data_IF_267688956779
#
_entry.id   IF_267688956779
#
_cell.length_a   1.000
_cell.length_b   1.000
_cell.length_c   1.000
_cell.angle_alpha   90.00
_cell.angle_beta   90.00
_cell.angle_gamma   90.00
#
_symmetry.space_group_name_H-M   'P 1'
#
loop_
_entity.id
_entity.type
_entity.pdbx_description
1 polymer ?
#
# COMPACT_ATOMS: atom_id res chain seq x y z
N UNK A 1 -17.57 -23.05 -18.81
CA UNK A 1 -17.06 -22.74 -17.54
C UNK A 1 -16.04 -21.78 -17.55
N UNK A 2 -16.46 -20.59 -17.37
CA UNK A 2 -15.12 -19.09 -17.70
C UNK A 2 -14.03 -19.80 -16.47
N UNK A 3 -13.21 -20.43 -16.62
CA UNK A 3 -11.43 -20.80 -16.37
C UNK A 3 -11.32 -18.61 -15.42
N UNK A 4 -11.07 -18.94 -14.72
CA UNK A 4 -10.77 -17.34 -13.88
C UNK A 4 -9.72 -16.76 -14.50
N UNK A 5 -9.85 -15.76 -14.74
CA UNK A 5 -8.65 -14.71 -15.78
C UNK A 5 -8.24 -14.03 -14.88
N UNK A 6 -6.57 -14.07 -15.37
CA UNK A 6 -5.76 -13.10 -14.19
C UNK A 6 -6.42 -12.09 -13.44
N UNK A 7 -6.53 -12.36 -12.03
CA UNK A 7 -6.68 -11.66 -10.82
C UNK A 7 -8.08 -10.75 -10.81
N UNK A 8 -9.33 -11.12 -10.15
CA UNK A 8 -10.59 -10.35 -10.60
C UNK A 8 -10.25 -8.95 -9.30
N UNK A 9 -9.69 -9.27 -8.81
CA UNK A 9 -9.06 -7.58 -8.34
C UNK A 9 -8.45 -6.94 -8.79
N UNK A 10 -7.57 -7.16 -9.96
CA UNK A 10 -6.85 -6.25 -10.97
C UNK A 10 -7.92 -5.27 -11.76
N UNK A 11 -8.85 -6.60 -12.13
CA UNK A 11 -10.20 -6.45 -13.19
C UNK A 11 -10.51 -5.29 -12.87
N UNK A 12 -11.19 -5.16 -11.27
CA UNK A 12 -11.73 -4.38 -10.69
C UNK A 12 -11.46 -2.85 -10.35
N UNK A 13 -10.24 -2.99 -10.25
CA UNK A 13 -9.09 -1.58 -9.78
C UNK A 13 -9.26 -0.88 -11.25
N UNK A 14 -9.08 -1.79 -12.25
CA UNK A 14 -9.08 -1.33 -13.93
C UNK A 14 -10.51 -0.65 -14.21
N UNK A 15 -10.87 -1.17 -14.38
CA UNK A 15 -12.44 -0.69 -14.39
C UNK A 15 -13.04 0.56 -13.25
N UNK A 16 -12.56 0.75 -12.53
CA UNK A 16 -13.20 1.59 -11.56
C UNK A 16 -12.07 2.83 -11.97
N UNK A 17 -11.09 2.75 -11.85
CA UNK A 17 -10.20 3.68 -12.48
C UNK A 17 -10.55 4.07 -14.38
N UNK A 18 -10.86 3.47 -15.39
CA UNK A 18 -11.35 3.97 -16.31
C UNK A 18 -12.47 4.78 -15.97
N UNK A 19 -13.68 4.16 -15.21
CA UNK A 19 -15.07 4.38 -14.64
C UNK A 19 -14.76 6.06 -14.12
N UNK A 20 -14.00 6.81 -13.40
CA UNK A 20 -13.54 7.39 -12.35
C UNK A 20 -13.19 8.19 -13.59
N UNK A 21 -12.09 8.25 -14.79
CA UNK A 21 -11.56 9.04 -15.56
C UNK A 21 -12.32 9.54 -16.41
N UNK A 22 -13.48 8.26 -16.93
CA UNK A 22 -14.45 8.85 -17.87
C UNK A 22 -15.47 9.75 -17.18
N UNK A 23 -15.71 9.24 -16.16
CA UNK A 23 -17.51 10.01 -15.56
C UNK A 23 -17.57 10.87 -14.11
N UNK A 24 -15.81 10.82 -13.72
CA UNK A 24 -15.71 10.98 -12.25
C UNK A 24 -16.09 10.11 -10.81
N UNK A 25 -15.41 10.33 -9.79
CA UNK A 25 -15.04 9.31 -8.75
C UNK A 25 -16.91 9.28 -8.38
N UNK A 26 -17.35 10.37 -8.39
CA UNK A 26 -18.76 10.34 -8.03
C UNK A 26 -19.96 9.80 -8.25
N UNK A 27 -19.68 10.20 -9.45
CA UNK A 27 -21.08 9.41 -10.43
C UNK A 27 -20.75 8.42 -10.76
N UNK A 28 -20.03 7.30 -9.98
CA UNK A 28 -19.86 5.85 -10.87
C UNK A 28 -20.38 5.11 -9.31
N UNK A 29 -20.65 3.64 -9.98
CA UNK A 29 -21.29 3.03 -9.01
C UNK A 29 -20.49 1.59 -8.75
N UNK A 30 -20.72 1.24 -7.47
CA UNK A 30 -20.30 -0.12 -7.49
C UNK A 30 -20.30 -1.37 -8.22
N UNK A 31 -21.81 -1.38 -8.67
CA UNK A 31 -22.55 -2.54 -9.67
C UNK A 31 -22.07 -2.25 -11.36
N UNK A 32 -21.97 -0.60 -12.00
CA UNK A 32 -21.08 -0.25 -12.91
C UNK A 32 -19.87 -0.84 -12.80
N UNK A 33 -18.94 -0.98 -11.74
CA UNK A 33 -17.63 -0.97 -11.60
C UNK A 33 -17.39 -2.73 -11.79
N UNK A 34 -18.63 -3.38 -11.24
CA UNK A 34 -18.35 -4.98 -11.59
C UNK A 34 -18.92 -5.23 -12.85
N UNK A 35 -19.90 -4.62 -13.36
CA UNK A 35 -20.06 -5.00 -14.73
C UNK A 35 -19.12 -4.80 -15.63
N UNK A 36 -18.19 -3.75 -15.84
CA UNK A 36 -17.67 -2.69 -16.74
C UNK A 36 -16.02 -3.90 -16.44
N UNK A 37 -15.77 -4.66 -15.48
CA UNK A 37 -15.30 -5.73 -15.01
C UNK A 37 -15.28 -7.11 -15.42
N UNK A 38 -16.80 -7.30 -15.83
CA UNK A 38 -17.40 -8.43 -15.96
C UNK A 38 -17.14 -9.71 -15.10
N UNK A 39 -17.65 -8.30 -13.97
CA UNK A 39 -17.56 -9.80 -12.78
C UNK A 39 -18.88 -9.28 -11.71
N UNK A 40 -19.50 -9.83 -10.67
CA UNK A 40 -20.59 -9.70 -10.05
C UNK A 40 -20.48 -8.37 -8.46
N UNK A 41 -21.36 -7.82 -8.43
CA UNK A 41 -21.02 -7.12 -6.93
C UNK A 41 -20.76 -7.76 -5.56
N UNK A 42 -21.80 -9.12 -5.47
CA UNK A 42 -20.83 -10.03 -4.99
C UNK A 42 -19.46 -10.00 -4.97
N UNK A 43 -18.89 -10.48 -6.35
CA UNK A 43 -17.34 -10.49 -6.46
C UNK A 43 -16.93 -9.02 -5.76
N UNK A 44 -17.10 -8.53 -6.39
CA UNK A 44 -16.46 -6.79 -5.85
C UNK A 44 -16.25 -6.62 -4.28
N UNK A 45 -17.50 -7.27 -3.53
CA UNK A 45 -17.50 -7.35 -2.13
C UNK A 45 -16.56 -8.34 -1.29
N UNK A 46 -16.26 -9.23 -1.78
CA UNK A 46 -15.05 -9.92 -1.22
C UNK A 46 -14.01 -9.63 -1.61
N UNK A 47 -13.33 -8.53 -1.88
CA UNK A 47 -12.29 -7.81 -2.55
C UNK A 47 -12.02 -6.23 -1.58
N UNK A 48 -13.41 -5.99 -2.30
CA UNK A 48 -13.23 -4.43 -1.12
C UNK A 48 -14.39 -3.88 -0.59
N UNK A 49 -14.33 -3.35 0.82
CA UNK A 49 -15.61 -3.41 1.53
C UNK A 49 -16.63 -2.12 0.61
N UNK A 50 -16.36 -1.07 0.07
CA UNK A 50 -16.78 0.10 -0.36
C UNK A 50 -16.05 0.65 -1.54
N UNK A 51 -16.71 1.24 -2.98
CA UNK A 51 -16.19 2.02 -3.86
C UNK A 51 -14.75 2.58 -3.52
N UNK A 52 -14.52 3.15 -2.44
CA UNK A 52 -13.28 3.85 -1.51
C UNK A 52 -12.15 3.19 -1.79
N UNK A 53 -12.81 2.28 -1.79
CA UNK A 53 -11.50 0.76 -0.95
C UNK A 53 -10.74 0.15 -2.17
N UNK A 54 -11.13 0.63 -3.65
CA UNK A 54 -10.76 0.50 -4.57
C UNK A 54 -9.37 1.15 -4.74
N UNK A 55 -9.45 2.33 -4.67
CA UNK A 55 -8.62 3.33 -4.33
C UNK A 55 -7.44 3.28 -3.34
N UNK A 56 -7.41 2.47 -2.02
CA UNK A 56 -6.90 2.19 -1.21
C UNK A 56 -6.20 0.53 -1.35
N UNK A 57 -6.56 0.26 -2.60
CA UNK A 57 -6.04 -0.72 -2.76
C UNK A 57 -5.16 -2.01 -2.49
N UNK A 58 -5.93 -2.36 -1.53
CA UNK A 58 -5.53 -3.56 -0.72
C UNK A 58 -4.73 -2.84 0.80
N UNK A 59 -4.75 -2.20 1.44
CA UNK A 59 -4.64 -1.93 3.03
C UNK A 59 -4.31 -2.88 4.04
N UNK A 60 -5.58 -3.11 4.14
CA UNK A 60 -5.50 -4.41 5.02
C UNK A 60 -4.51 -5.56 4.71
N UNK A 61 -4.92 -6.00 3.45
CA UNK A 61 -3.93 -6.93 2.55
C UNK A 61 -2.19 -6.43 2.80
N UNK A 62 -1.93 -5.16 3.06
CA UNK A 62 -0.47 -4.35 3.14
C UNK A 62 0.03 -4.46 4.70
N UNK A 63 -1.27 -4.32 5.58
CA UNK A 63 -1.19 -4.45 6.83
C UNK A 63 -0.57 -5.57 7.15
N UNK A 64 -1.48 -6.71 6.40
CA UNK A 64 -1.24 -8.30 7.13
C UNK A 64 -0.06 -8.64 6.68
N UNK A 65 0.67 -7.77 5.72
CA UNK A 65 2.27 -8.15 4.68
C UNK A 65 2.93 -7.70 5.58
N UNK A 66 2.62 -6.07 6.53
CA UNK A 66 3.68 -5.79 6.93
C UNK A 66 3.80 -6.60 8.76
N UNK A 67 2.19 -6.07 9.33
CA UNK A 67 2.57 -7.12 10.71
C UNK A 67 3.38 -8.50 10.53
N UNK A 68 3.20 -9.33 9.20
CA UNK A 68 3.36 -10.67 9.30
C UNK A 68 5.18 -10.86 8.64
N UNK A 69 5.79 -9.77 8.33
CA UNK A 69 7.16 -9.87 8.34
C UNK A 69 7.86 -9.15 9.09
N UNK A 70 7.16 -8.13 10.50
CA UNK A 70 7.55 -8.27 11.10
C UNK A 70 7.81 -8.82 12.47
N UNK A 71 6.72 -9.64 12.71
CA UNK A 71 6.45 -10.88 13.50
C UNK A 71 7.81 -11.63 13.07
N UNK A 72 7.77 -12.12 12.00
CA UNK A 72 8.58 -12.95 11.24
C UNK A 72 10.21 -12.69 10.97
N UNK A 73 10.28 -11.32 11.91
CA UNK A 73 11.87 -11.08 11.30
C UNK A 73 13.01 -11.69 13.08
N UNK A 74 14.32 -11.73 12.44
CA UNK A 74 14.69 -12.80 14.01
C UNK A 74 14.73 -12.17 14.91
N UNK A 75 14.57 -12.82 16.11
CA UNK A 75 14.93 -12.19 17.59
C UNK A 75 15.55 -11.27 17.63
N UNK A 76 16.55 -11.03 17.11
CA UNK A 76 17.73 -9.90 17.39
C UNK A 76 18.09 -8.75 16.86
N UNK A 77 16.95 -9.12 15.60
CA UNK A 77 16.77 -7.94 14.62
C UNK A 77 16.67 -6.72 15.28
N UNK A 78 17.15 -5.54 15.07
CA UNK A 78 16.33 -4.23 15.26
C UNK A 78 15.20 -3.36 14.79
N UNK A 79 14.69 -2.39 15.78
CA UNK A 79 13.04 -2.03 15.15
C UNK A 79 12.91 -2.15 13.77
N UNK A 80 14.33 -1.21 12.99
CA UNK A 80 14.37 -0.54 11.72
C UNK A 80 14.84 -1.75 10.72
N UNK A 81 15.40 -3.06 11.63
CA UNK A 81 15.37 -4.43 10.13
C UNK A 81 14.13 -5.03 10.27
N UNK A 82 13.46 -5.48 11.40
CA UNK A 82 12.09 -5.83 11.76
C UNK A 82 11.19 -5.17 10.89
N UNK A 83 10.81 -3.63 10.74
CA UNK A 83 10.13 -3.23 9.78
C UNK A 83 10.86 -3.41 8.19
N UNK A 84 12.03 -3.37 7.77
CA UNK A 84 12.37 -3.66 7.06
C UNK A 84 11.56 -5.21 6.38
N UNK A 85 11.74 -5.96 6.86
CA UNK A 85 11.13 -7.23 6.51
C UNK A 85 9.53 -6.93 5.86
N UNK A 86 9.19 -6.42 7.19
CA UNK A 86 7.48 -5.88 6.58
C UNK A 86 7.58 -5.13 5.49
N UNK A 87 8.64 -4.06 5.08
CA UNK A 87 8.47 -3.50 3.65
C UNK A 87 8.97 -4.40 2.73
N UNK A 88 10.17 -5.91 2.66
CA UNK A 88 10.23 -6.36 1.78
C UNK A 88 9.45 -7.20 0.91
N UNK A 89 8.29 -7.85 2.28
CA UNK A 89 6.74 -8.39 2.08
C UNK A 89 5.75 -7.39 0.81
N UNK A 90 5.75 -6.62 1.82
CA UNK A 90 5.03 -5.43 0.61
C UNK A 90 5.47 -5.14 -0.61
N UNK A 91 6.76 -4.58 -0.40
CA UNK A 91 7.54 -4.46 -1.97
C UNK A 91 7.64 -5.52 -2.99
N UNK A 92 7.87 -6.33 -2.34
CA UNK A 92 8.16 -8.21 -3.22
C UNK A 92 6.69 -8.43 -3.89
N UNK A 93 5.61 -7.90 -3.22
CA UNK A 93 4.08 -8.35 -3.67
C UNK A 93 3.47 -7.28 -4.83
N UNK A 94 4.54 -6.08 -5.16
CA UNK A 94 4.03 -5.07 -5.56
C UNK A 94 4.46 -6.24 -7.67
N UNK A 95 3.51 -5.82 -8.32
CA UNK A 95 3.46 -6.35 -9.94
C UNK A 95 3.86 -4.63 -10.72
N UNK A 96 4.04 -5.46 -12.24
CA UNK A 96 3.91 -4.32 -13.03
C UNK A 96 2.30 -3.45 -13.00
N UNK A 97 1.31 -4.04 -12.70
CA UNK A 97 -0.21 -3.60 -12.33
C UNK A 97 0.24 -2.38 -11.26
N UNK A 98 0.44 -2.96 -10.33
CA UNK A 98 0.67 -1.16 -9.47
C UNK A 98 1.40 -0.34 -9.55
N UNK A 99 2.19 -0.84 -10.33
CA UNK A 99 3.36 0.72 -11.35
C UNK A 99 2.02 1.00 -11.81
N UNK A 100 1.47 0.42 -13.09
CA UNK A 100 0.86 1.31 -13.96
C UNK A 100 0.23 1.83 -13.60
N UNK A 101 -0.89 1.58 -12.39
CA UNK A 101 -2.21 2.22 -11.72
C UNK A 101 -2.09 3.21 -10.84
N UNK A 102 -0.68 3.22 -10.42
CA UNK A 102 -0.45 4.13 -8.79
C UNK A 102 -0.49 5.90 -9.84
N UNK A 103 -0.12 6.24 -10.81
CA UNK A 103 -0.40 7.66 -11.24
C UNK A 103 -1.68 7.94 -11.03
N UNK A 104 -2.44 6.96 -11.66
CA UNK A 104 -4.14 7.21 -11.85
C UNK A 104 -4.79 7.17 -10.43
N UNK A 105 -4.21 6.48 -9.64
CA UNK A 105 -5.06 6.20 -8.43
C UNK A 105 -4.72 7.64 -7.59
N UNK A 106 -3.77 8.16 -7.60
CA UNK A 106 -3.46 9.30 -6.83
C UNK A 106 -3.62 10.50 -7.71
N UNK A 107 -4.07 10.46 -9.10
CA UNK A 107 -5.17 11.79 -9.64
C UNK A 107 -6.42 11.44 -9.29
N UNK A 108 -7.14 10.54 -9.24
CA UNK A 108 -8.29 10.66 -8.63
C UNK A 108 -8.84 10.53 -6.67
N UNK A 109 -7.73 10.21 -6.01
CA UNK A 109 -7.58 10.63 -4.46
C UNK A 109 -7.31 11.94 -4.48
N UNK A 110 -6.85 12.79 -5.35
CA UNK A 110 -6.31 14.39 -5.20
C UNK A 110 -7.55 15.05 -5.89
N UNK A 111 -8.23 14.42 -6.36
CA UNK A 111 -9.93 14.79 -6.98
C UNK A 111 -11.03 15.25 -5.79
N UNK A 112 -10.60 14.70 -4.82
CA UNK A 112 -11.60 14.76 -3.69
C UNK A 112 -11.01 15.01 -2.66
N UNK A 113 -11.50 15.78 -1.74
CA UNK A 113 -11.33 16.34 -0.21
C UNK A 113 -11.52 15.23 0.94
N UNK A 114 -12.33 14.46 0.44
CA UNK A 114 -13.06 13.06 0.98
C UNK A 114 -11.99 12.05 0.89
N UNK A 115 -11.47 11.67 -0.47
CA UNK A 115 -10.38 10.47 -0.76
C UNK A 115 -9.46 11.14 0.02
N UNK A 116 -9.11 12.05 0.18
CA UNK A 116 -7.74 12.86 0.37
C UNK A 116 -7.86 12.29 2.15
N UNK A 117 -8.88 12.89 2.71
CA UNK A 117 -8.96 12.70 4.23
C UNK A 117 -8.74 10.89 4.35
N UNK A 118 -9.73 10.24 4.02
CA UNK A 118 -10.17 8.50 3.86
C UNK A 118 -8.30 8.11 3.63
N UNK A 119 -7.37 8.96 2.90
CA UNK A 119 -6.31 8.10 2.72
C UNK A 119 -5.40 8.57 3.56
N UNK A 120 -5.57 9.78 3.72
CA UNK A 120 -4.56 10.08 5.54
C UNK A 120 -4.84 9.09 6.87
N UNK A 121 -6.35 8.90 7.00
CA UNK A 121 -6.90 7.89 7.86
C UNK A 121 -5.85 6.95 7.70
N UNK A 122 -5.86 6.22 6.44
CA UNK A 122 -5.56 4.74 6.35
C UNK A 122 -3.57 4.76 6.63
N UNK A 123 -3.04 5.61 6.52
CA UNK A 123 -1.77 6.15 6.64
C UNK A 123 -1.17 6.07 7.99
N UNK A 124 -2.45 6.62 9.12
CA UNK A 124 -2.28 6.75 10.46
C UNK A 124 -2.78 5.11 11.19
N UNK A 125 -3.25 4.22 10.38
CA UNK A 125 -4.03 3.16 10.61
C UNK A 125 -2.69 2.37 10.46
N UNK A 126 -1.93 2.40 9.03
CA UNK A 126 -1.12 1.44 8.98
C UNK A 126 0.61 1.74 9.82
N UNK A 127 0.23 3.41 10.20
CA UNK A 127 1.87 3.36 11.49
C UNK A 127 1.40 2.62 12.69
N UNK A 128 -0.09 2.82 13.20
CA UNK A 128 -0.06 2.29 14.25
C UNK A 128 0.05 0.87 14.27
N UNK A 129 -0.73 -0.15 13.33
CA UNK A 129 -0.92 -1.62 13.07
C UNK A 129 1.08 -1.93 13.50
N UNK A 130 1.76 -0.94 12.23
CA UNK A 130 3.33 -1.25 12.49
C UNK A 130 3.77 -0.85 14.03
N UNK A 131 3.60 -0.17 14.53
CA UNK A 131 4.33 0.22 16.08
C UNK A 131 3.72 -0.70 16.75
N UNK A 132 1.94 -1.52 16.53
CA UNK A 132 1.84 -2.32 17.71
C UNK A 132 2.86 -3.89 17.67
N UNK A 133 2.93 -4.29 16.17
CA UNK A 133 3.79 -5.03 15.95
C UNK A 133 5.37 -5.41 16.22
N UNK A 134 5.65 -3.90 16.59
CA UNK A 134 6.79 -3.90 16.67
C UNK A 134 6.88 -3.94 18.82
N UNK A 135 5.36 -3.15 19.29
CA UNK A 135 5.75 -3.27 20.61
C UNK A 135 5.50 -5.00 21.22
N UNK A 136 4.83 -5.58 20.09
CA UNK A 136 4.98 -7.14 20.56
C UNK A 136 6.02 -8.05 20.51
N UNK A 137 7.12 -7.27 19.94
CA UNK A 137 8.50 -7.50 19.54
C UNK A 137 9.53 -6.98 20.89
N UNK A 138 8.49 -6.64 21.68
CA UNK A 138 9.19 -5.96 22.62
C UNK A 138 9.75 -4.62 23.07
N UNK A 139 10.05 -3.85 21.57
CA UNK A 139 10.42 -2.47 21.44
C UNK A 139 9.84 -1.43 22.02
N UNK A 140 10.00 -0.67 22.98
CA UNK A 140 9.70 0.44 23.96
C UNK A 140 8.76 1.44 22.79
N UNK A 141 7.29 1.72 22.98
CA UNK A 141 6.64 2.72 22.34
C UNK A 141 6.96 3.81 21.17
N UNK A 142 8.10 4.53 22.30
CA UNK A 142 8.67 5.71 21.27
C UNK A 142 9.43 5.13 20.19
N UNK A 143 10.34 4.33 20.40
CA UNK A 143 10.98 3.57 19.32
C UNK A 143 9.63 3.14 18.35
N UNK A 144 8.93 2.21 18.63
CA UNK A 144 8.40 1.73 17.60
C UNK A 144 7.25 2.45 16.92
N UNK A 145 6.87 3.68 17.44
CA UNK A 145 6.32 4.68 16.64
C UNK A 145 7.29 5.39 15.25
N UNK A 146 8.66 5.41 15.83
CA UNK A 146 9.43 6.51 15.12
C UNK A 146 10.02 5.49 13.60
N UNK A 147 10.32 3.88 14.16
CA UNK A 147 10.63 3.13 13.48
C UNK A 147 9.79 3.39 12.23
N UNK A 148 8.18 3.08 12.41
CA UNK A 148 7.16 2.45 11.84
C UNK A 148 7.24 4.13 10.87
N UNK A 149 6.77 5.48 11.33
CA UNK A 149 6.77 6.39 10.57
C UNK A 149 7.97 6.30 9.55
N UNK A 150 9.99 6.39 10.07
CA UNK A 150 10.72 6.14 8.88
C UNK A 150 10.61 4.82 8.26
N UNK A 151 9.59 3.95 8.19
CA UNK A 151 9.41 2.77 7.37
C UNK A 151 8.71 2.95 6.37
N UNK A 152 7.01 4.03 6.72
CA UNK A 152 6.37 4.33 5.85
C UNK A 152 6.73 5.48 5.00
N UNK A 153 7.75 5.94 5.86
CA UNK A 153 8.77 7.54 4.87
C UNK A 153 9.33 6.85 3.82
N UNK A 154 10.32 5.73 4.01
CA UNK A 154 10.72 4.82 3.21
C UNK A 154 10.02 3.99 2.03
N UNK A 155 8.80 3.40 2.32
CA UNK A 155 8.36 2.77 1.41
C UNK A 155 7.57 3.58 0.18
N UNK A 156 7.11 5.06 0.91
CA UNK A 156 6.27 6.05 -0.26
C UNK A 156 7.66 6.80 -0.98
N UNK A 157 8.32 6.70 -0.36
CA UNK A 157 9.65 7.41 -1.27
C UNK A 157 10.15 6.46 -2.48
N UNK A 158 10.22 4.78 -1.89
CA UNK A 158 11.03 3.93 -3.06
C UNK A 158 9.55 3.84 -4.03
N UNK A 159 8.46 3.36 -3.53
CA UNK A 159 7.22 3.74 -3.67
C UNK A 159 7.09 4.94 -5.20
N UNK A 160 7.02 5.88 -4.84
CA UNK A 160 6.98 7.44 -6.12
C UNK A 160 8.31 7.13 -7.12
N UNK A 161 9.51 6.50 -6.49
CA UNK A 161 10.67 6.63 -7.48
C UNK A 161 10.60 5.55 -8.54
N UNK A 162 9.78 4.25 -7.72
CA UNK A 162 9.66 2.97 -9.05
C UNK A 162 8.64 3.41 -9.99
N UNK A 163 7.84 4.35 -9.23
CA UNK A 163 6.36 4.60 -10.03
C UNK A 163 6.77 5.96 -11.57
N UNK A 164 8.11 6.43 -11.06
CA UNK A 164 8.21 7.04 -12.02
C UNK A 164 9.72 6.97 -13.10
N UNK A 165 9.94 5.44 -12.89
CA UNK A 165 11.23 5.09 -13.63
C UNK A 165 10.78 3.62 -14.29
N UNK A 166 11.00 3.77 -15.45
CA UNK A 166 10.79 2.39 -16.74
C UNK A 166 11.96 1.97 -16.48
N UNK A 167 12.50 0.75 -15.82
CA UNK A 167 13.55 -0.25 -16.79
C UNK A 167 14.62 0.12 -15.24
N UNK A 168 14.53 0.51 -13.97
CA UNK A 168 14.99 0.78 -12.89
C UNK A 168 15.34 -0.62 -12.23
N UNK A 169 15.61 -0.25 -10.72
CA UNK A 169 15.42 -1.53 -9.47
C UNK A 169 14.38 -1.89 -9.26
N UNK A 170 14.26 -2.86 -8.70
CA UNK A 170 12.85 -2.88 -8.41
C UNK A 170 12.41 -2.20 -7.15
N UNK A 171 11.18 -2.40 -6.34
CA UNK A 171 10.96 -1.52 -5.63
C UNK A 171 11.23 -2.04 -3.74
N UNK A 172 11.49 -3.10 -3.93
CA UNK A 172 12.14 -3.95 -2.69
C UNK A 172 13.63 -2.84 -2.82
N UNK A 173 14.35 -2.99 -3.29
CA UNK A 173 15.54 -2.08 -3.65
C UNK A 173 15.66 -0.16 -3.38
N UNK A 174 14.80 0.11 -3.74
CA UNK A 174 14.36 1.79 -3.52
C UNK A 174 13.74 1.71 -2.39
N UNK A 175 12.99 0.84 -1.76
CA UNK A 175 12.64 0.90 -0.37
C UNK A 175 13.48 0.60 0.62
N UNK A 176 14.70 -0.40 0.66
CA UNK A 176 15.66 -0.32 1.86
C UNK A 176 16.57 0.35 1.20
N UNK A 177 16.80 1.29 -0.59
CA UNK A 177 17.99 2.45 -0.35
C UNK A 177 17.08 3.61 0.29
N UNK A 178 16.01 3.82 0.13
CA UNK A 178 15.50 4.79 1.21
C UNK A 178 15.57 4.88 2.60
N UNK A 179 15.12 3.43 3.12
CA UNK A 179 15.28 3.34 4.45
C UNK A 179 16.68 3.49 5.45
N UNK A 180 17.52 3.01 4.42
CA UNK A 180 18.84 3.05 4.78
C UNK A 180 19.32 4.70 5.04
N UNK A 181 19.00 5.11 3.58
CA UNK A 181 19.27 6.95 3.68
C UNK A 181 18.52 7.54 5.19
N UNK A 182 17.08 7.19 4.99
CA UNK A 182 16.41 7.74 6.92
C UNK A 182 17.11 7.37 7.84
N UNK A 183 17.83 5.83 7.88
CA UNK A 183 18.59 5.79 9.15
C UNK A 183 19.78 6.53 9.71
N UNK A 184 20.68 6.81 8.15
CA UNK A 184 21.80 7.84 8.49
C UNK A 184 21.26 8.59 8.87
N UNK A 185 20.32 9.86 8.45
CA UNK A 185 19.44 10.93 8.20
C UNK A 185 19.16 10.95 9.88
N UNK A 186 18.59 10.16 10.57
CA UNK A 186 18.14 10.15 11.83
C UNK A 186 19.50 9.99 13.20
N UNK A 187 20.60 9.37 12.14
CA UNK A 187 21.70 9.06 13.24
C UNK A 187 22.42 10.51 13.02
N UNK A 188 22.48 11.27 12.36
CA UNK A 188 23.06 12.65 12.28
C UNK A 188 22.69 13.82 12.56
N UNK A 189 21.29 13.36 13.47
CA UNK A 189 20.33 14.49 14.17
C UNK A 189 20.94 14.55 15.52
N UNK A 190 22.06 13.38 15.65
CA UNK A 190 22.07 13.04 17.58
C UNK A 190 22.91 12.55 17.57
#
# INVERSE_FOLDING_TARGET
MARWEPDGRERLVAAALDLFAERGYDQVTVAEIAERAGLTRSTFFRHFPDKRDVLAAGQAWMSGLLVEGIAGAPAEAGPLDAVAAGLDNVAGSMTSFNREVAPRVRAVIASSAELQARDQAKHVSLVADVAAALQDRGVPDPVASLAAEIGMLAFRDGFATWTASDGGPGLVALVREALEKLRGAVGALG
#
